data_IF_549934832856
#
_entry.id   IF_549934832856
#
_cell.length_a   1.000
_cell.length_b   1.000
_cell.length_c   1.000
_cell.angle_alpha   90.00
_cell.angle_beta   90.00
_cell.angle_gamma   90.00
#
_symmetry.space_group_name_H-M   'P 1'
#
loop_
_entity.id
_entity.type
_entity.pdbx_description
1 polymer ?
#
# COMPACT_ATOMS: atom_id res chain seq x y z
N UNK A 1 28.47 8.03 6.54
CA UNK A 1 27.13 8.54 6.27
C UNK A 1 26.59 9.98 6.05
N UNK A 2 26.32 10.75 5.12
CA UNK A 2 26.22 11.79 4.74
C UNK A 2 25.97 12.71 5.89
N UNK A 3 26.25 13.91 6.67
CA UNK A 3 25.77 14.39 7.70
C UNK A 3 24.59 15.13 7.53
N UNK A 4 23.91 15.58 6.34
CA UNK A 4 22.86 16.07 5.78
C UNK A 4 21.91 14.75 6.05
N UNK A 5 22.22 13.65 5.68
CA UNK A 5 21.35 12.40 5.90
C UNK A 5 20.66 12.39 7.34
N UNK A 6 21.85 12.10 8.33
CA UNK A 6 21.97 12.40 9.74
C UNK A 6 20.69 13.17 10.58
N UNK A 7 21.44 14.33 9.88
CA UNK A 7 20.21 15.77 10.22
C UNK A 7 18.67 15.28 9.94
N UNK A 8 18.48 14.95 8.81
CA UNK A 8 17.44 14.92 8.46
C UNK A 8 16.28 13.48 8.85
N UNK A 9 17.23 12.55 8.53
CA UNK A 9 16.60 11.50 8.95
C UNK A 9 16.75 10.80 10.62
N UNK A 10 17.33 12.05 11.39
CA UNK A 10 17.61 11.77 13.20
C UNK A 10 18.61 10.64 13.49
N UNK A 11 19.41 10.21 12.75
CA UNK A 11 20.14 9.21 12.68
C UNK A 11 19.52 7.93 12.19
N UNK A 12 18.71 7.87 11.70
CA UNK A 12 17.90 6.34 11.36
C UNK A 12 18.70 5.98 10.23
N UNK A 13 19.03 4.89 9.48
CA UNK A 13 19.49 3.90 8.18
C UNK A 13 18.86 4.35 7.42
N UNK A 14 19.40 4.81 5.95
CA UNK A 14 18.78 4.56 4.62
C UNK A 14 17.28 3.72 4.48
N UNK A 15 17.09 2.28 5.12
CA UNK A 15 16.57 1.10 5.22
C UNK A 15 15.38 1.60 6.13
N UNK A 16 15.72 2.13 7.10
CA UNK A 16 14.78 2.63 8.66
C UNK A 16 13.74 3.63 7.70
N UNK A 17 14.47 4.63 7.06
CA UNK A 17 13.74 5.54 6.30
C UNK A 17 12.60 5.09 5.23
N UNK A 18 13.29 4.60 4.20
CA UNK A 18 12.26 3.58 3.42
C UNK A 18 11.12 2.95 4.06
N UNK A 19 11.44 1.86 4.87
CA UNK A 19 10.40 1.43 5.43
C UNK A 19 9.46 2.36 5.92
N UNK A 20 9.68 3.36 7.00
CA UNK A 20 8.69 4.40 7.11
C UNK A 20 8.29 5.26 6.33
N UNK A 21 8.88 5.60 5.00
CA UNK A 21 8.13 6.01 4.05
C UNK A 21 6.75 5.24 3.37
N UNK A 22 7.48 3.70 3.46
CA UNK A 22 6.14 3.15 2.78
C UNK A 22 5.11 2.79 3.88
N UNK A 23 4.90 2.74 4.95
CA UNK A 23 4.43 2.74 5.90
C UNK A 23 3.49 4.50 6.13
N UNK A 24 4.06 5.44 5.51
CA UNK A 24 3.51 6.31 5.92
C UNK A 24 2.26 6.79 4.53
N UNK A 25 3.29 6.37 3.12
CA UNK A 25 1.83 6.28 2.19
C UNK A 25 0.64 4.75 2.49
N UNK A 26 1.05 4.00 2.84
CA UNK A 26 -0.12 3.13 3.14
C UNK A 26 -0.87 3.42 4.47
N UNK A 27 -0.33 3.98 5.23
CA UNK A 27 -1.65 5.30 6.00
C UNK A 27 -2.42 6.00 5.25
N UNK A 28 -1.25 6.97 4.50
CA UNK A 28 -2.20 7.87 3.49
C UNK A 28 -3.18 7.04 2.74
N UNK A 29 -2.89 6.17 2.00
CA UNK A 29 -4.46 5.43 1.50
C UNK A 29 -5.37 4.79 2.35
N UNK A 30 -5.04 4.43 3.31
CA UNK A 30 -5.71 3.81 4.37
C UNK A 30 -6.86 5.42 4.82
N UNK A 31 -6.57 6.33 5.21
CA UNK A 31 -6.68 7.45 5.35
C UNK A 31 -7.68 8.09 3.87
N UNK A 32 -7.40 8.06 2.65
CA UNK A 32 -7.93 8.76 1.43
C UNK A 32 -8.94 7.96 1.60
N UNK A 33 -9.04 6.49 1.64
CA UNK A 33 -10.71 5.60 1.71
C UNK A 33 -11.42 6.26 2.85
N UNK A 34 -11.12 6.88 3.68
CA UNK A 34 -12.03 7.73 4.80
C UNK A 34 -12.91 8.25 4.05
N UNK A 35 -12.12 9.36 3.13
CA UNK A 35 -13.06 10.58 2.06
C UNK A 35 -13.33 9.85 1.20
N UNK A 36 -13.31 8.85 0.80
CA UNK A 36 -14.19 8.01 -0.57
C UNK A 36 -15.01 7.63 0.14
N UNK A 37 -16.48 8.28 0.27
CA UNK A 37 -17.76 8.23 0.53
C UNK A 37 -18.23 7.25 -0.72
N UNK A 38 -18.50 5.90 -0.47
CA UNK A 38 -19.34 5.23 -1.44
C UNK A 38 -21.08 4.93 -1.32
N UNK A 39 -21.64 5.73 -1.28
CA UNK A 39 -22.98 6.31 -0.70
C UNK A 39 -23.84 5.57 -1.67
N UNK A 40 -23.60 4.55 -2.86
CA UNK A 40 -24.53 3.96 -3.51
C UNK A 40 -24.39 2.54 -4.10
N UNK A 41 -23.33 1.67 -2.90
CA UNK A 41 -22.91 0.40 -3.24
C UNK A 41 -22.37 -0.54 -2.52
N UNK A 42 -23.15 -1.07 -1.47
CA UNK A 42 -22.71 -1.58 -0.54
C UNK A 42 -21.64 -2.79 -0.44
N UNK A 43 -21.47 -3.74 -1.18
CA UNK A 43 -20.14 -4.15 -1.90
C UNK A 43 -18.73 -3.62 -2.62
N UNK A 44 -18.95 -2.31 -2.88
CA UNK A 44 -17.71 -1.58 -3.30
C UNK A 44 -17.28 -1.00 -1.77
N UNK A 45 -18.36 -0.86 -0.64
CA UNK A 45 -17.74 -0.20 0.72
C UNK A 45 -17.25 -1.90 1.40
N UNK A 46 -17.52 -2.68 1.33
CA UNK A 46 -16.77 -3.99 1.77
C UNK A 46 -15.32 -4.29 1.68
N UNK A 47 -15.03 -3.80 -0.03
CA UNK A 47 -14.08 -4.49 -0.76
C UNK A 47 -13.16 -2.99 -0.23
N UNK A 48 -14.04 -1.58 -0.20
CA UNK A 48 -12.68 -0.35 0.84
C UNK A 48 -12.46 -1.02 2.37
N UNK A 49 -13.39 -1.37 2.97
CA UNK A 49 -13.03 -1.60 4.18
C UNK A 49 -11.49 -2.82 4.48
N UNK A 50 -11.95 -3.94 3.53
CA UNK A 50 -10.15 -4.99 3.03
C UNK A 50 -9.43 -4.60 2.64
N UNK A 51 -9.34 -3.07 1.73
CA UNK A 51 -8.37 -2.63 1.79
C UNK A 51 -7.79 -1.87 2.49
N UNK A 52 -8.54 -0.72 2.93
CA UNK A 52 -8.04 0.17 4.68
C UNK A 52 -6.80 -0.88 5.28
N UNK A 53 -7.94 -2.36 5.51
CA UNK A 53 -6.98 -3.33 6.71
C UNK A 53 -6.00 -3.58 6.05
N UNK A 54 -6.13 -4.61 4.86
CA UNK A 54 -4.80 -4.74 4.08
C UNK A 54 -3.20 -3.87 4.38
N UNK A 55 -3.87 -2.29 3.90
CA UNK A 55 -2.95 -1.46 3.81
C UNK A 55 -2.14 -1.31 4.94
N UNK A 56 -2.87 -1.21 6.28
CA UNK A 56 -2.53 -1.02 7.47
C UNK A 56 -1.58 -2.37 7.65
N UNK A 57 -1.77 -3.62 7.11
CA UNK A 57 -0.81 -4.83 7.86
C UNK A 57 0.02 -4.35 6.97
N UNK A 58 -0.02 -3.92 5.74
CA UNK A 58 1.06 -3.63 4.56
C UNK A 58 2.55 -2.76 4.89
N UNK A 59 1.64 -1.70 5.70
CA UNK A 59 2.62 -1.04 6.10
C UNK A 59 3.56 -1.17 7.94
N UNK A 60 2.23 -2.14 8.16
CA UNK A 60 2.96 -3.03 9.22
C UNK A 60 4.16 -4.07 9.41
N UNK A 61 4.14 -4.41 8.24
CA UNK A 61 5.43 -5.21 7.21
C UNK A 61 6.63 -4.57 7.29
N UNK A 62 6.49 -3.76 6.16
CA UNK A 62 7.63 -2.69 5.83
C UNK A 62 8.23 -2.26 7.25
N UNK A 63 7.58 -1.49 8.07
CA UNK A 63 7.64 -0.65 9.03
C UNK A 63 8.71 -2.01 10.28
N UNK A 64 8.22 -2.86 10.27
CA UNK A 64 8.76 -3.97 11.19
C UNK A 64 9.68 -5.17 10.42
N UNK A 65 9.74 -4.73 9.13
CA UNK A 65 10.91 -5.29 8.48
C UNK A 65 10.92 -6.71 8.03
N UNK A 66 9.24 -7.17 8.13
CA UNK A 66 9.05 -8.68 8.00
C UNK A 66 8.99 -9.18 6.42
N UNK A 67 10.80 -10.05 6.13
CA UNK A 67 11.19 -9.68 4.82
C UNK A 67 10.41 -10.56 3.61
N UNK A 68 9.91 -12.12 4.60
CA UNK A 68 9.09 -12.87 3.62
C UNK A 68 7.58 -12.55 2.83
N UNK A 69 7.16 -11.26 3.86
CA UNK A 69 6.08 -10.82 3.18
C UNK A 69 5.88 -9.21 2.72
N UNK A 70 7.44 -8.79 2.37
CA UNK A 70 7.26 -8.03 1.69
C UNK A 70 6.74 -8.28 0.12
N UNK A 71 7.19 -9.57 -0.55
CA UNK A 71 6.74 -9.74 -1.98
C UNK A 71 5.19 -9.85 -2.03
N UNK A 72 4.63 -10.40 -1.13
CA UNK A 72 3.15 -10.47 -1.12
C UNK A 72 2.36 -9.48 -0.86
N UNK A 73 3.27 -8.42 -0.20
CA UNK A 73 2.54 -6.80 -0.32
C UNK A 73 2.85 -6.51 -1.61
N UNK A 74 3.69 -6.27 -2.20
CA UNK A 74 3.51 -5.74 -3.13
C UNK A 74 2.92 -6.29 -4.39
N UNK A 75 2.99 -7.68 -4.43
CA UNK A 75 2.07 -8.35 -5.28
C UNK A 75 0.28 -8.01 -5.10
N UNK A 76 -0.10 -7.64 -3.90
CA UNK A 76 -1.37 -6.92 -3.67
C UNK A 76 -1.54 -5.63 -4.15
N UNK A 77 -0.42 -4.74 -3.37
CA UNK A 77 -0.81 -3.82 -4.20
C UNK A 77 -0.79 -3.55 -5.43
N UNK A 78 -0.09 -4.28 -5.97
CA UNK A 78 -0.27 -4.17 -7.70
C UNK A 78 -1.51 -5.01 -8.55
N UNK A 79 -1.83 -5.78 -7.42
CA UNK A 79 -3.01 -6.31 -8.09
C UNK A 79 -4.38 -5.56 -7.83
N UNK A 80 -4.40 -4.50 -6.64
CA UNK A 80 -5.75 -3.43 -6.31
C UNK A 80 -5.19 -2.40 -7.66
N UNK A 81 -3.88 -2.21 -7.56
CA UNK A 81 -4.05 -0.68 -8.67
C UNK A 81 -4.47 -1.76 -10.27
N UNK A 82 -4.17 -2.78 -10.23
CA UNK A 82 -4.94 -3.62 -11.98
C UNK A 82 -6.37 -3.32 -11.55
N UNK A 83 -6.83 -3.92 -10.62
CA UNK A 83 -8.31 -4.04 -10.38
C UNK A 83 -8.88 -2.59 -10.35
N UNK A 84 -8.31 -1.80 -9.77
CA UNK A 84 -9.19 0.07 -9.42
C UNK A 84 -9.12 0.32 -11.47
N UNK A 85 -7.44 0.13 -11.97
CA UNK A 85 -7.74 0.34 -13.10
C UNK A 85 -8.73 -0.40 -14.53
N UNK A 86 -8.98 -1.45 -14.14
CA UNK A 86 -9.61 -2.80 -15.13
C UNK A 86 -11.13 -2.08 -14.71
N UNK A 87 -11.61 -1.76 -13.40
CA UNK A 87 -12.96 -1.06 -13.27
C UNK A 87 -13.26 0.15 -13.96
N UNK A 88 -12.37 0.80 -14.24
CA UNK A 88 -12.50 1.97 -14.77
C UNK A 88 -13.07 2.01 -16.53
N UNK A 89 -12.80 0.57 -16.50
CA UNK A 89 -13.02 0.35 -18.41
C UNK A 89 -14.15 -0.52 -18.59
N UNK A 90 -14.29 -1.63 -17.53
CA UNK A 90 -15.34 -2.97 -17.46
C UNK A 90 -15.82 -2.98 -16.32
N UNK A 91 -17.22 -3.41 -16.20
CA UNK A 91 -18.10 -4.07 -15.45
C UNK A 91 -17.54 -5.07 -13.70
N UNK A 92 -17.23 -4.90 -13.35
CA UNK A 92 -16.99 -6.19 -12.44
C UNK A 92 -17.71 -6.38 -11.33
N UNK A 93 -18.65 -7.61 -12.25
CA UNK A 93 -19.70 -8.46 -11.30
C UNK A 93 -19.11 -9.17 -10.32
N UNK A 94 -19.62 -9.08 -9.00
CA UNK A 94 -21.21 -8.63 -8.37
C UNK A 94 -20.23 -7.64 -7.59
N UNK A 95 -18.98 -6.84 -7.94
CA UNK A 95 -18.36 -5.84 -7.43
C UNK A 95 -19.14 -4.26 -7.76
N UNK A 96 -19.27 -4.22 -8.89
CA UNK A 96 -20.08 -3.63 -9.43
C UNK A 96 -20.53 -3.91 -11.19
N UNK A 97 -22.11 -3.05 -11.36
CA UNK A 97 -22.31 -4.16 -12.36
C UNK A 97 -22.31 -3.14 -14.05
N UNK A 98 -21.82 -1.80 -13.29
CA UNK A 98 -21.07 -1.16 -14.53
C UNK A 98 -19.96 -0.49 -13.99
N UNK A 99 -19.15 0.00 -15.26
CA UNK A 99 -18.08 0.17 -15.09
C UNK A 99 -18.05 1.82 -14.23
N UNK A 100 -16.98 1.59 -13.25
CA UNK A 100 -16.19 2.65 -12.87
C UNK A 100 -15.62 4.11 -12.76
N UNK A 101 -15.79 4.68 -14.26
CA UNK A 101 -15.40 5.29 -15.15
C UNK A 101 -14.49 6.47 -14.49
N UNK A 102 -15.32 7.16 -13.23
CA UNK A 102 -14.56 7.85 -12.29
C UNK A 102 -13.10 7.29 -11.82
N UNK A 103 -12.94 6.14 -12.01
CA UNK A 103 -11.56 5.94 -11.54
C UNK A 103 -10.21 6.21 -12.58
N UNK A 104 -10.31 6.66 -14.18
CA UNK A 104 -10.04 7.15 -14.75
C UNK A 104 -10.04 8.71 -14.76
N UNK A 105 -11.28 9.32 -14.61
CA UNK A 105 -11.37 11.00 -14.09
C UNK A 105 -10.75 10.98 -13.46
N UNK A 106 -9.29 11.22 -13.63
CA UNK A 106 -8.10 11.96 -12.53
C UNK A 106 -8.33 13.13 -11.94
N UNK A 107 -9.08 13.86 -12.92
CA UNK A 107 -9.13 15.27 -12.54
C UNK A 107 -10.57 16.13 -11.36
N UNK A 108 -11.62 14.88 -11.73
CA UNK A 108 -12.86 15.68 -10.95
C UNK A 108 -12.80 14.53 -10.03
N UNK A 109 -12.60 13.49 -9.51
CA UNK A 109 -13.29 12.62 -9.19
C UNK A 109 -12.14 12.37 -7.93
N UNK A 110 -12.53 12.85 -6.89
CA UNK A 110 -12.62 12.12 -5.18
C UNK A 110 -10.86 12.54 -5.09
N UNK A 111 -10.26 13.43 -4.19
CA UNK A 111 -9.01 13.46 -3.41
C UNK A 111 -8.52 11.85 -2.65
N UNK A 112 -9.82 11.38 -2.67
CA UNK A 112 -9.16 9.74 -2.03
C UNK A 112 -8.59 9.10 -2.24
N UNK A 113 -9.70 8.89 -4.05
CA UNK A 113 -8.86 8.04 -4.90
C UNK A 113 -7.50 8.28 -5.89
N UNK A 114 -7.24 9.35 -6.25
CA UNK A 114 -6.11 10.03 -6.18
C UNK A 114 -4.81 9.72 -5.53
N UNK A 115 -5.01 9.75 -4.63
CA UNK A 115 -3.96 9.93 -3.22
C UNK A 115 -3.75 8.55 -3.32
N UNK A 116 -4.78 7.33 -2.92
CA UNK A 116 -4.43 5.88 -3.00
C UNK A 116 -3.79 5.44 -4.29
N UNK A 117 -3.71 5.95 -5.55
CA UNK A 117 -3.00 5.38 -6.51
C UNK A 117 -1.76 5.61 -6.87
N UNK A 118 -1.57 7.29 -5.62
CA UNK A 118 0.40 7.37 -5.76
C UNK A 118 0.43 6.91 -4.59
N UNK A 119 -0.27 6.37 -3.88
CA UNK A 119 0.33 5.47 -2.59
C UNK A 119 0.83 4.28 -3.13
N UNK A 120 -0.29 3.42 -3.79
CA UNK A 120 -0.04 1.96 -4.42
C UNK A 120 1.41 2.35 -4.97
N UNK A 121 1.24 3.12 -5.96
CA UNK A 121 2.37 3.21 -6.89
C UNK A 121 3.65 3.12 -6.60
N UNK A 122 3.75 3.92 -5.17
CA UNK A 122 5.14 4.21 -4.49
C UNK A 122 5.34 3.31 -3.49
N UNK A 123 4.05 2.54 -3.06
CA UNK A 123 4.35 1.08 -2.31
C UNK A 123 5.13 0.10 -3.42
N UNK A 124 4.58 -0.15 -4.59
CA UNK A 124 4.96 -0.69 -5.40
C UNK A 124 6.30 -0.64 -6.29
N UNK A 125 6.84 0.35 -6.14
CA UNK A 125 8.35 0.86 -6.70
C UNK A 125 9.14 0.66 -5.32
N UNK A 126 9.16 1.53 -4.39
CA UNK A 126 9.40 1.47 -3.01
C UNK A 126 9.55 0.17 -2.61
N UNK A 127 8.74 -0.83 -2.07
CA UNK A 127 8.81 -1.91 -1.87
C UNK A 127 9.32 -3.03 -2.86
N UNK A 128 9.29 -2.82 -3.97
CA UNK A 128 10.18 -3.50 -5.05
C UNK A 128 11.72 -3.18 -4.95
N UNK A 129 12.22 -2.30 -4.48
CA UNK A 129 13.26 -1.81 -3.99
C UNK A 129 14.10 -2.39 -2.96
N UNK A 130 12.99 -1.93 -1.67
CA UNK A 130 13.24 -2.88 -0.31
C UNK A 130 13.02 -4.71 -0.71
N UNK A 131 12.80 -5.16 -1.42
CA UNK A 131 13.26 -6.49 -1.98
C UNK A 131 14.20 -6.75 -2.32
N UNK A 132 14.98 -6.26 -2.36
CA UNK A 132 16.00 -6.53 -3.37
C UNK A 132 17.01 -5.91 -2.16
N UNK A 133 16.75 -4.89 -1.61
CA UNK A 133 18.30 -4.06 -0.94
C UNK A 133 17.74 -4.19 0.91
N UNK A 134 16.85 -4.13 1.43
CA UNK A 134 16.36 -4.85 2.86
C UNK A 134 16.84 -5.94 3.41
N UNK A 135 17.25 -6.08 4.48
CA UNK A 135 18.27 -7.98 4.75
C UNK A 135 16.18 -8.32 5.61
N UNK A 136 15.60 -7.21 5.97
CA UNK A 136 15.13 -7.88 7.14
C UNK A 136 14.98 -7.15 8.28
N UNK A 137 14.40 -7.69 9.60
CA UNK A 137 14.73 -6.91 10.71
C UNK A 137 15.00 -8.30 11.23
N UNK A 138 15.50 -8.26 13.03
CA UNK A 138 15.68 -9.50 13.49
C UNK A 138 14.80 -9.85 14.62
N UNK A 139 13.21 -9.61 13.99
CA UNK A 139 11.93 -10.33 14.15
C UNK A 139 12.13 -11.40 13.78
N UNK A 140 12.28 -11.29 12.38
CA UNK A 140 12.69 -12.23 11.14
C UNK A 140 13.01 -13.62 11.58
N UNK A 141 14.26 -13.43 12.24
CA UNK A 141 14.76 -14.77 12.98
C UNK A 141 14.11 -15.04 14.51
N UNK A 142 13.44 -14.63 14.68
CA UNK A 142 12.32 -15.32 15.63
C UNK A 142 11.25 -16.02 15.22
N UNK A 143 10.50 -15.61 13.84
CA UNK A 143 9.48 -16.33 12.97
C UNK A 143 10.23 -17.51 12.18
N UNK A 144 11.82 -17.72 12.19
CA UNK A 144 12.10 -18.82 11.48
C UNK A 144 11.94 -20.06 12.34
N UNK A 145 11.53 -21.17 11.94
CA UNK A 145 11.29 -22.19 12.79
C UNK A 145 11.95 -22.66 14.34
N UNK A 146 10.96 -22.67 15.01
CA UNK A 146 11.82 -23.21 16.18
C UNK A 146 12.36 -24.89 15.73
N UNK A 147 13.49 -25.37 15.43
CA UNK A 147 13.88 -26.12 15.19
C UNK A 147 13.12 -27.51 16.00
N UNK A 148 12.26 -28.09 15.33
CA UNK A 148 11.98 -29.64 15.91
C UNK A 148 11.98 -30.81 15.36
#
# INVERSE_FOLDING_TARGET
>A
MNALLQSITGGYSKIKFLRFTILSFAIIDAAAHLYASPSSYPYVTFWLEIEVAAFIVIGIVFLLGLKIWYLPSVLFTAFNLMIYLLSGIVALPPISPTALSGHIQFSSYSFGRAFSMIAWIYIIVVGSVSIKIDKGSRLNDLLKDDKT
#
